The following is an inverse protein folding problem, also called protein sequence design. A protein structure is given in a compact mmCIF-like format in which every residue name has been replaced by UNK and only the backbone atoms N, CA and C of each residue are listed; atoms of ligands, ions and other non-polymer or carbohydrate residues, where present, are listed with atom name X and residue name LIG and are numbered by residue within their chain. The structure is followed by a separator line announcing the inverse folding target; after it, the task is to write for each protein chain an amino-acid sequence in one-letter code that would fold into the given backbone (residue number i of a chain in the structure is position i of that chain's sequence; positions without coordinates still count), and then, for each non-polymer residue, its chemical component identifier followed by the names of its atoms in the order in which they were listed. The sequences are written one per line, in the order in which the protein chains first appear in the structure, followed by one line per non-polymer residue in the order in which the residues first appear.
data_IF_107530218833
#
_entry.id   IF_107530218833
#
_cell.length_a   1.000
_cell.length_b   1.000
_cell.length_c   1.000
_cell.angle_alpha   90.00
_cell.angle_beta   90.00
_cell.angle_gamma   90.00
#
_symmetry.space_group_name_H-M   'P 1'
#
loop_
_entity.id
_entity.type
_entity.pdbx_description
1 polymer ?
#
# COMPACT_ATOMS: atom_id res chain seq x y z
N UNK A 1 1.89 26.11 -41.56
CA UNK A 1 0.54 26.69 -40.32
C UNK A 1 -0.14 25.81 -39.99
N UNK A 2 -0.22 24.79 -39.15
CA UNK A 2 -1.74 23.71 -39.00
C UNK A 2 -2.16 23.96 -38.16
N UNK A 3 -3.15 24.54 -37.47
CA UNK A 3 -3.69 25.41 -36.25
C UNK A 3 -3.59 24.03 -35.76
N UNK A 4 -3.02 24.00 -34.70
CA UNK A 4 -3.15 23.16 -33.26
C UNK A 4 -4.43 23.51 -32.78
N UNK A 5 -5.52 22.59 -32.75
CA UNK A 5 -6.58 22.78 -31.81
C UNK A 5 -6.69 22.57 -30.41
N UNK A 6 -7.01 23.55 -29.61
CA UNK A 6 -6.58 23.85 -28.16
C UNK A 6 -7.50 22.90 -27.12
N UNK A 7 -8.29 21.89 -27.84
CA UNK A 7 -9.31 21.05 -27.63
C UNK A 7 -9.23 19.86 -26.95
N UNK A 8 -7.99 18.87 -27.08
CA UNK A 8 -7.57 17.97 -26.86
C UNK A 8 -6.54 17.98 -24.95
N UNK A 9 -5.89 19.41 -25.10
CA UNK A 9 -5.91 19.64 -23.76
C UNK A 9 -6.76 19.38 -22.34
N UNK A 10 -7.79 20.13 -22.71
CA UNK A 10 -8.63 19.90 -22.16
C UNK A 10 -9.43 18.86 -21.28
N UNK A 11 -9.82 18.23 -21.81
CA UNK A 11 -10.35 16.61 -21.59
C UNK A 11 -9.41 15.94 -21.25
N UNK A 12 -8.27 16.54 -21.02
CA UNK A 12 -7.32 15.33 -20.40
C UNK A 12 -7.81 15.57 -18.86
N UNK A 13 -6.99 17.31 -18.64
CA UNK A 13 -7.40 17.99 -17.11
C UNK A 13 -8.53 16.93 -16.47
N UNK A 14 -9.77 17.32 -17.11
CA UNK A 14 -10.89 17.05 -16.37
C UNK A 14 -11.20 15.27 -15.69
N UNK A 15 -10.80 14.57 -16.75
CA UNK A 15 -10.51 12.86 -16.17
C UNK A 15 -9.79 12.85 -14.63
N UNK A 16 -8.60 13.36 -14.91
CA UNK A 16 -7.90 12.99 -14.31
C UNK A 16 -8.12 13.73 -12.85
N UNK A 17 -8.71 14.89 -12.86
CA UNK A 17 -9.36 16.12 -11.92
C UNK A 17 -10.69 15.16 -10.92
N UNK A 18 -11.34 14.56 -11.72
CA UNK A 18 -12.36 13.77 -11.48
C UNK A 18 -12.49 12.39 -10.56
N UNK A 19 -11.18 11.75 -10.91
CA UNK A 19 -10.51 10.58 -10.13
C UNK A 19 -9.86 11.11 -9.09
N UNK A 20 -8.94 12.19 -8.58
CA UNK A 20 -9.13 12.71 -7.83
C UNK A 20 -9.86 13.35 -6.29
N UNK A 21 -11.59 13.61 -6.79
CA UNK A 21 -12.37 14.42 -6.54
C UNK A 21 -12.74 12.63 -5.30
N UNK A 22 -12.94 11.42 -6.73
CA UNK A 22 -13.53 10.22 -6.38
C UNK A 22 -12.79 9.51 -5.51
N UNK A 23 -11.17 9.86 -5.17
CA UNK A 23 -10.33 9.23 -4.14
C UNK A 23 -10.70 10.04 -2.76
N UNK A 24 -10.62 11.21 -3.25
CA UNK A 24 -10.85 11.38 -1.71
C UNK A 24 -11.81 11.28 -1.28
N UNK A 25 -13.18 11.79 -2.10
CA UNK A 25 -14.56 10.63 -1.59
C UNK A 25 -14.68 9.74 -0.99
N UNK A 26 -13.63 8.48 -1.41
CA UNK A 26 -13.40 7.16 -0.86
C UNK A 26 -12.58 7.18 0.97
N UNK A 27 -11.69 8.19 0.50
CA UNK A 27 -10.90 8.45 1.86
C UNK A 27 -12.52 8.77 2.92
N UNK A 28 -12.78 9.96 2.66
CA UNK A 28 -13.75 10.14 3.75
C UNK A 28 -14.91 9.00 3.74
N UNK A 29 -15.57 9.12 2.93
CA UNK A 29 -16.15 7.48 2.93
C UNK A 29 -15.88 6.43 3.86
N UNK A 30 -14.76 6.15 3.59
CA UNK A 30 -14.08 5.01 4.69
C UNK A 30 -13.61 5.26 6.08
N UNK A 31 -13.40 6.42 6.31
CA UNK A 31 -13.15 7.41 7.63
C UNK A 31 -14.50 7.48 8.20
N UNK A 32 -15.61 7.79 7.78
CA UNK A 32 -17.01 8.31 7.99
C UNK A 32 -17.62 7.00 8.62
N UNK A 33 -17.73 5.62 7.90
CA UNK A 33 -18.20 4.26 8.43
C UNK A 33 -17.30 3.90 9.20
N UNK A 34 -16.09 4.01 9.34
CA UNK A 34 -15.46 3.61 10.30
C UNK A 34 -15.75 4.31 11.81
N UNK A 35 -16.02 5.58 11.93
CA UNK A 35 -16.20 6.42 12.87
C UNK A 35 -17.75 5.61 13.39
N UNK A 36 -18.98 5.97 12.32
CA UNK A 36 -20.40 5.62 12.45
C UNK A 36 -20.34 3.91 12.88
N UNK A 37 -19.40 2.94 12.57
CA UNK A 37 -19.27 1.56 13.23
C UNK A 37 -19.04 1.55 14.62
N UNK A 38 -17.84 2.26 15.21
CA UNK A 38 -17.14 2.74 16.07
C UNK A 38 -18.26 3.03 17.36
N UNK A 39 -19.22 3.76 16.83
CA UNK A 39 -20.25 4.40 17.61
C UNK A 39 -21.06 3.96 17.51
N UNK A 40 -21.65 2.79 16.72
CA UNK A 40 -22.49 1.55 16.41
C UNK A 40 -22.23 0.48 17.59
N UNK A 41 -21.06 0.21 17.99
CA UNK A 41 -20.79 -0.88 17.90
C UNK A 41 -21.39 -1.44 19.50
N UNK A 42 -21.74 -0.52 20.63
CA UNK A 42 -21.51 -0.70 21.90
C UNK A 42 -23.24 -0.72 21.95
N UNK A 43 -24.54 -0.46 21.04
CA UNK A 43 -25.62 -0.23 21.42
C UNK A 43 -26.30 -1.34 20.52
N UNK A 44 -25.45 -1.89 19.33
CA UNK A 44 -26.45 -2.61 18.59
C UNK A 44 -25.57 -3.85 18.34
N UNK A 45 -26.23 -5.39 18.02
CA UNK A 45 -26.32 -6.50 17.82
C UNK A 45 -25.16 -7.04 16.32
N UNK A 46 -24.54 -7.86 17.01
CA UNK A 46 -23.50 -8.33 16.15
C UNK A 46 -23.85 -8.54 14.69
N UNK A 47 -25.49 -8.73 14.35
CA UNK A 47 -26.07 -9.60 12.71
C UNK A 47 -26.23 -7.95 12.45
N UNK A 48 -26.46 -6.89 13.26
CA UNK A 48 -26.84 -5.46 12.12
C UNK A 48 -25.18 -5.08 11.73
N UNK A 49 -24.04 -4.77 12.97
CA UNK A 49 -22.65 -4.50 12.35
C UNK A 49 -22.28 -5.36 11.16
N UNK A 50 -22.60 -6.86 10.78
CA UNK A 50 -22.02 -7.51 10.18
C UNK A 50 -22.61 -7.13 8.54
N UNK A 51 -23.78 -6.58 8.93
CA UNK A 51 -25.06 -6.49 7.40
C UNK A 51 -24.51 -4.92 6.47
N UNK A 52 -24.06 -4.13 8.05
CA UNK A 52 -23.93 -2.94 7.64
C UNK A 52 -21.86 -2.95 6.90
N UNK A 53 -21.56 -3.79 7.65
CA UNK A 53 -19.87 -3.54 7.00
C UNK A 53 -20.24 -4.74 5.50
N UNK A 54 -21.06 -5.31 5.49
CA UNK A 54 -21.31 -5.72 4.16
C UNK A 54 -21.63 -4.93 3.35
N UNK A 55 -22.62 -4.04 3.53
CA UNK A 55 -23.00 -3.14 2.65
C UNK A 55 -22.05 -2.03 2.39
N UNK A 56 -21.33 -1.67 3.46
CA UNK A 56 -20.15 -0.53 2.87
C UNK A 56 -18.95 -1.08 2.36
N UNK A 57 -18.63 -2.95 2.45
CA UNK A 57 -17.85 -2.95 1.39
C UNK A 57 -18.53 -3.38 -0.10
N UNK A 58 -19.40 -3.65 -0.17
CA UNK A 58 -20.12 -3.85 -1.63
C UNK A 58 -20.02 -2.30 -2.05
N UNK A 59 -20.77 -1.36 -1.39
CA UNK A 59 -20.36 0.37 -1.79
C UNK A 59 -18.70 0.39 -2.07
N UNK A 60 -17.73 0.20 -1.23
CA UNK A 60 -16.52 0.12 -1.88
C UNK A 60 -15.85 -0.14 -3.13
N UNK A 61 -16.41 -1.18 -2.93
CA UNK A 61 -16.10 -2.09 -4.46
C UNK A 61 -16.59 -1.52 -5.49
N UNK A 62 -17.79 -0.87 -5.82
CA UNK A 62 -18.59 -0.18 -6.61
C UNK A 62 -17.65 1.23 -7.38
N UNK A 63 -17.37 1.87 -5.76
CA UNK A 63 -16.58 3.02 -5.81
C UNK A 63 -15.13 2.46 -6.40
N UNK A 64 -14.40 1.79 -5.58
CA UNK A 64 -12.79 1.47 -6.50
C UNK A 64 -12.97 0.96 -8.32
N UNK A 65 -14.08 0.48 -8.36
CA UNK A 65 -14.44 -0.06 -9.92
C UNK A 65 -14.15 1.34 -10.93
N UNK A 66 -14.99 2.45 -10.23
CA UNK A 66 -14.92 3.72 -10.79
C UNK A 66 -13.74 4.22 -10.90
N UNK A 67 -12.51 3.73 -10.40
CA UNK A 67 -11.22 4.38 -10.28
C UNK A 67 -10.43 3.65 -12.08
N UNK A 68 -11.18 2.67 -12.10
CA UNK A 68 -10.82 2.32 -13.69
C UNK A 68 -10.07 1.14 -13.66
N UNK A 69 -9.92 0.52 -11.99
CA UNK A 69 -9.13 -0.85 -11.64
C UNK A 69 -10.01 -1.93 -12.06
N UNK A 70 -9.60 -3.15 -12.55
CA UNK A 70 -10.07 -4.31 -12.51
C UNK A 70 -11.21 -4.83 -11.53
N UNK A 71 -12.40 -5.91 -11.93
CA UNK A 71 -13.30 -5.74 -11.01
C UNK A 71 -12.27 -6.95 -9.90
N UNK A 72 -11.69 -8.23 -10.17
CA UNK A 72 -10.98 -8.70 -9.27
C UNK A 72 -10.38 -8.01 -8.47
N UNK A 73 -9.21 -7.04 -9.20
CA UNK A 73 -8.56 -6.08 -8.00
C UNK A 73 -9.70 -5.10 -7.62
N UNK A 74 -10.40 -4.59 -7.71
CA UNK A 74 -11.01 -3.75 -6.94
C UNK A 74 -11.81 -4.63 -5.50
N UNK A 75 -12.08 -5.64 -5.86
CA UNK A 75 -13.11 -6.16 -5.15
C UNK A 75 -12.09 -7.36 -3.94
N UNK A 76 -10.91 -7.31 -4.33
CA UNK A 76 -9.61 -7.44 -3.44
C UNK A 76 -9.51 -6.73 -2.53
N UNK A 77 -9.20 -5.35 -3.25
CA UNK A 77 -9.13 -3.51 -2.37
C UNK A 77 -9.79 -3.57 -1.56
N UNK A 78 -11.50 -3.74 -1.67
CA UNK A 78 -12.34 -3.28 -0.98
C UNK A 78 -12.87 -4.38 0.62
N UNK A 79 -12.24 -5.55 0.06
CA UNK A 79 -12.01 -6.82 1.15
C UNK A 79 -11.06 -6.41 2.27
N UNK A 80 -9.76 -5.48 1.89
CA UNK A 80 -8.76 -5.80 2.42
C UNK A 80 -8.66 -4.44 3.39
N UNK A 81 -9.75 -3.63 2.83
CA UNK A 81 -9.92 -2.25 3.40
C UNK A 81 -11.04 -2.17 4.69
N UNK A 82 -11.69 -3.00 4.10
CA UNK A 82 -12.63 -3.39 5.09
C UNK A 82 -12.29 -4.69 6.36
N UNK A 83 -11.52 -5.60 6.06
CA UNK A 83 -10.85 -5.70 7.25
C UNK A 83 -9.96 -4.98 7.86
N UNK A 84 -9.06 -3.96 7.56
CA UNK A 84 -8.24 -3.15 7.95
C UNK A 84 -9.28 -2.24 8.79
N UNK A 85 -10.25 -1.91 8.14
CA UNK A 85 -11.44 -0.90 8.93
C UNK A 85 -12.27 -1.69 10.15
N UNK A 86 -12.36 -2.88 9.95
CA UNK A 86 -12.77 -3.66 11.56
C UNK A 86 -11.71 -3.79 12.36
N UNK A 87 -10.58 -4.35 11.96
CA UNK A 87 -9.39 -4.29 12.98
C UNK A 87 -9.05 -2.85 13.77
N UNK A 88 -9.15 -2.08 12.93
CA UNK A 88 -9.15 -0.48 13.42
C UNK A 88 -10.16 0.05 14.19
N UNK A 89 -11.47 -0.68 14.19
CA UNK A 89 -12.06 0.11 14.89
C UNK A 89 -12.29 -0.74 16.34
N UNK A 90 -11.89 -2.10 15.75
CA UNK A 90 -12.21 -3.32 17.20
C UNK A 90 -10.92 -3.01 18.08
N UNK A 91 -9.89 -2.36 17.73
CA UNK A 91 -8.51 -1.73 18.79
C UNK A 91 -8.71 -0.41 19.16
N UNK A 92 -9.64 0.71 18.33
CA UNK A 92 -10.09 1.69 18.77
C UNK A 92 -11.02 1.25 20.34
N UNK A 93 -11.77 0.12 19.96
CA UNK A 93 -12.33 -0.13 21.15
C UNK A 93 -11.73 -0.44 22.37
N UNK A 94 -10.99 -0.90 22.43
CA UNK A 94 -10.11 -1.62 23.42
C UNK A 94 -9.60 -0.19 23.64
N UNK A 95 -8.70 0.45 23.11
CA UNK A 95 -7.99 1.71 23.65
C UNK A 95 -9.39 2.69 24.35
N UNK A 96 -10.17 2.62 23.94
CA UNK A 96 -10.97 3.44 24.23
C UNK A 96 -11.42 3.63 25.58
N UNK A 97 -11.64 1.88 25.76
CA UNK A 97 -11.82 1.14 27.53
C UNK A 97 -10.14 1.59 28.42
N UNK A 98 -9.23 1.61 27.65
CA UNK A 98 -7.94 1.86 28.30
C UNK A 98 -8.01 3.22 28.64
N UNK A 99 -8.18 3.72 27.78
CA UNK A 99 -8.24 5.66 27.83
C UNK A 99 -9.10 5.88 29.76
N UNK A 100 -10.50 5.29 29.24
CA UNK A 100 -11.41 5.29 30.33
C UNK A 100 -10.69 5.25 32.06
N UNK A 101 -10.26 4.15 31.55
CA UNK A 101 -9.53 3.48 33.04
C UNK A 101 -8.72 4.44 33.57
N UNK A 102 -7.61 4.85 32.35
CA UNK A 102 -6.31 5.86 32.83
C UNK A 102 -6.77 7.54 33.14
N UNK A 103 -8.32 7.97 32.83
CA UNK A 103 -8.87 9.00 33.03
C UNK A 103 -9.85 8.99 34.59
N UNK A 104 -10.40 8.22 34.67
CA UNK A 104 -11.36 7.73 35.71
C UNK A 104 -11.16 6.84 36.69
N UNK A 105 -10.11 5.93 36.91
CA UNK A 105 -9.79 4.88 37.02
C UNK A 105 -8.89 5.30 38.18
N UNK A 106 -9.42 4.02 39.28
CA UNK A 106 -8.70 4.83 40.74
C UNK A 106 -7.80 2.82 40.62
N UNK A 107 -6.50 3.70 41.01
CA UNK A 107 -4.94 2.81 41.39
C UNK A 107 -5.36 2.45 42.92
N UNK A 108 -5.68 0.65 42.85
CA UNK A 108 -6.05 0.05 43.92
C UNK A 108 -5.00 -0.98 44.13
N UNK A 109 -4.97 -1.44 45.49
CA UNK A 109 -4.32 -2.76 45.95
C UNK A 109 -5.24 -3.98 46.25
N UNK A 110 -5.19 -5.00 45.14
CA UNK A 110 -6.31 -6.00 45.45
C UNK A 110 -5.82 -7.43 45.13
N UNK A 111 -6.10 -8.43 45.86
CA UNK A 111 -5.44 -9.36 46.30
C UNK A 111 -6.71 -10.43 44.95
N UNK A 112 -6.16 -11.40 44.42
CA UNK A 112 -6.34 -12.58 43.85
C UNK A 112 -7.00 -13.73 44.12
N UNK A 113 -8.99 -13.66 44.51
CA UNK A 113 -9.28 -14.63 45.03
C UNK A 113 -9.82 -15.27 44.94
N UNK A 114 -10.12 -15.72 43.29
CA UNK A 114 -10.50 -16.63 42.47
C UNK A 114 -9.87 -16.65 41.39
N UNK A 115 -9.69 -17.53 40.45
CA UNK A 115 -9.30 -18.04 39.37
C UNK A 115 -10.20 -18.30 38.14
N UNK A 116 -11.03 -18.07 37.20
CA UNK A 116 -11.34 -18.93 36.62
C UNK A 116 -10.71 -18.90 34.62
N UNK A 117 -10.49 -20.34 34.62
CA UNK A 117 -9.88 -20.10 33.09
C UNK A 117 -11.32 -21.17 32.28
N UNK A 118 -11.41 -20.00 30.25
CA UNK A 118 -12.44 -20.63 30.22
C UNK A 118 -11.39 -22.17 29.51
N UNK A 119 -12.62 -22.80 29.33
CA UNK A 119 -12.52 -24.19 28.66
C UNK A 119 -11.94 -24.26 27.62
N UNK A 120 -11.07 -25.29 27.57
CA UNK A 120 -9.75 -25.06 25.70
C UNK A 120 -10.75 -25.33 24.97
N UNK A 121 -10.83 -24.31 23.59
CA UNK A 121 -11.72 -24.58 22.72
C UNK A 121 -10.49 -24.05 21.22
N UNK A 122 -9.85 -25.51 20.76
CA UNK A 122 -9.02 -25.82 20.00
C UNK A 122 -7.77 -25.16 20.41
N UNK A 123 -7.32 -24.60 19.67
CA UNK A 123 -5.93 -24.32 19.38
C UNK A 123 -5.55 -22.32 19.75
N UNK A 124 -6.63 -22.11 19.92
CA UNK A 124 -6.85 -20.60 20.43
C UNK A 124 -6.33 -21.00 21.59
N UNK A 125 -5.57 -19.02 22.29
CA UNK A 125 -5.24 -19.12 23.50
C UNK A 125 -6.67 -19.12 24.62
N UNK A 126 -6.38 -19.38 25.90
CA UNK A 126 -7.55 -19.85 27.09
C UNK A 126 -7.49 -18.38 27.66
N UNK A 127 -8.82 -17.49 27.69
CA UNK A 127 -8.78 -16.43 28.74
C UNK A 127 -9.20 -16.73 30.28
N UNK A 128 -8.17 -16.22 30.73
CA UNK A 128 -7.91 -16.52 32.81
C UNK A 128 -8.93 -15.20 32.87
N UNK A 129 -9.94 -15.48 33.82
CA UNK A 129 -11.15 -14.61 34.32
C UNK A 129 -10.47 -14.54 36.34
N UNK A 130 -10.32 -13.57 36.58
CA UNK A 130 -9.43 -13.55 37.92
C UNK A 130 -10.69 -12.76 38.45
N UNK A 131 -11.05 -12.63 39.54
CA UNK A 131 -12.49 -12.52 40.62
C UNK A 131 -11.13 -11.78 41.68
N UNK A 132 -10.90 -10.39 42.08
CA UNK A 132 -10.41 -9.25 42.87
C UNK A 132 -11.15 -8.83 43.98
N UNK A 133 -10.48 -8.53 45.46
CA UNK A 133 -10.78 -8.32 46.73
C UNK A 133 -9.95 -7.49 46.95
N UNK A 134 -10.37 -6.40 47.55
CA UNK A 134 -9.86 -5.17 48.35
C UNK A 134 -9.22 -5.97 49.45
N UNK A 135 -8.00 -4.93 49.88
CA UNK A 135 -7.44 -5.71 51.09
C UNK A 135 -8.62 -4.88 52.17
N UNK A 136 -9.18 -4.34 52.64
CA UNK A 136 -10.21 -4.49 53.28
C UNK A 136 -12.02 -5.68 53.17
N UNK A 137 -11.04 -6.31 52.30
CA UNK A 137 -12.12 -7.48 51.95
C UNK A 137 -13.75 -7.37 51.07
N UNK A 138 -13.52 -6.44 50.86
CA UNK A 138 -14.85 -5.59 50.00
C UNK A 138 -14.39 -6.46 48.21
N UNK A 139 -15.47 -6.47 47.38
CA UNK A 139 -15.17 -6.92 46.23
C UNK A 139 -14.57 -5.55 44.81
N UNK A 140 -13.78 -5.69 44.20
CA UNK A 140 -14.10 -5.01 42.97
C UNK A 140 -14.82 -4.66 42.25
N UNK A 141 -15.43 -3.33 42.18
CA UNK A 141 -16.43 -2.92 41.09
C UNK A 141 -16.46 -3.47 39.73
N UNK A 142 -17.35 -3.86 39.16
CA UNK A 142 -17.45 -4.43 37.63
C UNK A 142 -17.11 -5.97 37.63
N UNK A 143 -16.90 -5.91 35.80
CA UNK A 143 -16.55 -7.37 35.35
C UNK A 143 -15.38 -8.24 36.56
N UNK A 144 -15.15 -9.21 35.97
CA UNK A 144 -13.98 -10.03 36.67
C UNK A 144 -12.53 -9.21 35.69
N UNK A 145 -11.55 -9.18 36.24
CA UNK A 145 -10.48 -9.09 35.64
C UNK A 145 -10.01 -9.95 34.44
N UNK A 146 -10.01 -10.03 33.17
CA UNK A 146 -9.72 -10.73 31.68
C UNK A 146 -8.43 -10.49 31.29
N UNK A 147 -7.44 -11.73 31.46
CA UNK A 147 -6.18 -11.13 30.57
C UNK A 147 -6.00 -12.99 29.45
N UNK A 148 -5.26 -13.28 28.67
CA UNK A 148 -5.27 -13.47 27.61
C UNK A 148 -3.99 -14.62 28.01
N UNK A 149 -3.19 -14.54 29.64
CA UNK A 149 -2.63 -15.13 29.75
C UNK A 149 -2.65 -15.58 31.28
N UNK A 150 -2.57 -17.03 31.44
CA UNK A 150 -2.55 -17.23 33.36
C UNK A 150 -0.87 -16.70 33.69
N UNK A 151 -0.83 -16.00 34.47
CA UNK A 151 0.05 -15.37 35.59
C UNK A 151 0.17 -14.78 36.73
N UNK A 152 -1.19 -14.95 37.03
CA UNK A 152 -1.50 -14.48 38.35
C UNK A 152 -2.07 -15.51 39.36
N UNK A 153 -1.60 -16.12 40.49
CA UNK A 153 -2.03 -17.11 41.05
C UNK A 153 -2.56 -16.36 42.16
N UNK A 154 -3.70 -17.27 42.81
CA UNK A 154 -4.83 -16.95 44.31
C UNK A 154 -3.74 -16.61 45.05
N UNK A 155 -4.30 -15.39 45.67
CA UNK A 155 -3.57 -14.94 46.76
C UNK A 155 -2.19 -14.12 46.51
N UNK A 156 -2.29 -13.46 45.01
CA UNK A 156 -0.87 -12.67 44.77
C UNK A 156 -1.82 -11.55 44.53
N UNK A 157 -1.36 -10.10 45.46
CA UNK A 157 -1.27 -8.76 45.46
C UNK A 157 -1.03 -8.65 44.58
N UNK A 158 -2.25 -7.47 43.61
CA UNK A 158 -1.94 -6.88 42.37
C UNK A 158 -2.38 -5.24 42.66
N UNK A 159 -1.31 -4.35 41.66
CA UNK A 159 -1.91 -2.94 41.56
C UNK A 159 -2.55 -2.74 40.53
N UNK A 160 -4.42 -2.63 40.50
CA UNK A 160 -5.33 -3.11 38.70
C UNK A 160 -5.84 -1.14 39.13
N UNK A 161 -5.92 -0.84 38.14
CA UNK A 161 -6.51 0.21 37.97
C UNK A 161 -8.30 -0.12 37.36
N UNK A 162 -9.37 0.09 38.88
CA UNK A 162 -10.73 0.02 38.81
C UNK A 162 -10.97 1.32 38.18
N UNK A 163 -12.72 0.50 36.96
CA UNK A 163 -13.47 1.61 37.23
C UNK A 163 -14.77 2.18 38.37
N UNK A 164 -14.55 2.89 39.15
CA UNK A 164 -15.57 3.48 40.12
C UNK A 164 -16.80 3.35 39.41
N UNK A 165 -17.54 3.40 38.21
CA UNK A 165 -18.45 3.22 37.81
C UNK A 165 -18.85 1.86 37.57
N UNK A 166 -18.17 0.65 37.48
CA UNK A 166 -17.88 -0.74 37.81
C UNK A 166 -18.87 -1.02 35.95
N UNK A 167 -18.02 -0.20 35.51
CA UNK A 167 -18.49 -0.32 33.97
C UNK A 167 -17.73 -1.90 33.19
N UNK A 168 -16.35 -1.31 33.56
CA UNK A 168 -15.57 -1.67 32.62
C UNK A 168 -14.78 -2.69 33.93
N UNK A 169 -13.73 -4.04 33.26
CA UNK A 169 -13.61 -4.90 33.91
C UNK A 169 -11.88 -3.54 34.84
N UNK A 170 -11.46 -4.34 36.02
CA UNK A 170 -10.61 -3.63 36.11
C UNK A 170 -8.90 -4.56 35.55
N UNK A 171 -7.89 -3.65 35.17
CA UNK A 171 -7.03 -3.83 34.74
C UNK A 171 -5.93 -3.27 35.30
N UNK A 172 -4.37 -3.99 34.86
CA UNK A 172 -3.00 -3.74 35.72
C UNK A 172 -3.03 -2.51 34.70
N UNK A 173 -1.72 -1.50 35.43
CA UNK A 173 -1.36 -0.46 34.73
C UNK A 173 -0.87 -0.18 33.31
N UNK A 174 -0.14 -1.31 33.10
CA UNK A 174 0.12 -1.70 32.02
C UNK A 174 -0.58 -2.57 30.77
N UNK A 175 -1.66 -2.90 31.26
CA UNK A 175 -2.92 -3.40 30.57
C UNK A 175 -3.41 -2.33 30.26
N UNK A 176 -3.77 -1.29 30.91
CA UNK A 176 -4.66 -0.44 30.93
C UNK A 176 -3.85 0.97 30.19
N UNK A 177 -2.65 0.45 29.40
CA UNK A 177 -2.08 1.58 28.52
C UNK A 177 -2.53 1.23 27.14
N UNK A 178 -3.11 2.52 26.87
CA UNK A 178 -3.85 2.52 25.42
C UNK A 178 -2.89 3.50 24.54
N UNK A 179 -1.63 3.36 24.81
CA UNK A 179 -0.70 3.90 23.31
C UNK A 179 -0.49 3.05 22.74
N UNK A 180 -0.55 1.97 23.06
CA UNK A 180 -0.13 1.00 22.03
C UNK A 180 -1.37 0.79 20.79
N UNK A 181 -2.79 0.54 21.51
CA UNK A 181 -3.43 0.14 20.80
C UNK A 181 -4.41 1.29 20.24
N UNK A 182 -4.13 2.80 20.30
CA UNK A 182 -3.91 4.22 20.00
C UNK A 182 -2.97 4.10 18.56
N UNK A 183 -2.14 3.62 18.79
CA UNK A 183 -1.00 3.73 17.68
C UNK A 183 -1.55 2.47 16.43
N UNK A 184 -2.29 1.71 16.97
CA UNK A 184 -2.79 -0.10 16.16
C UNK A 184 -3.58 0.42 15.67
N UNK A 185 -4.77 1.07 16.02
CA UNK A 185 -6.04 1.51 15.54
C UNK A 185 -5.56 2.68 14.38
N UNK A 186 -4.96 3.50 14.61
CA UNK A 186 -4.71 4.90 13.64
C UNK A 186 -3.62 3.90 12.26
N UNK A 187 -2.67 2.78 12.69
CA UNK A 187 -2.35 2.18 11.52
C UNK A 187 -2.88 1.40 10.35
N UNK A 188 -3.89 0.95 11.15
CA UNK A 188 -4.90 0.36 10.19
C UNK A 188 -5.57 1.06 9.46
N UNK A 189 -6.05 2.23 10.11
CA UNK A 189 -6.84 3.06 9.42
C UNK A 189 -5.68 4.08 8.50
N UNK A 190 -4.52 4.15 8.12
CA UNK A 190 -3.66 4.53 7.19
C UNK A 190 -3.28 3.34 6.45
N UNK A 191 -3.25 2.30 6.71
CA UNK A 191 -3.09 0.97 5.75
C UNK A 191 -4.57 1.08 4.93
N UNK A 192 -5.34 1.67 5.08
CA UNK A 192 -6.91 1.76 4.32
C UNK A 192 -6.75 2.61 3.39
N UNK A 193 -5.93 3.77 3.70
CA UNK A 193 -6.00 4.87 2.76
C UNK A 193 -4.95 4.42 2.25
N UNK A 194 -3.62 4.14 2.55
CA UNK A 194 -2.46 3.78 1.53
C UNK A 194 -2.91 2.94 0.46
N UNK A 195 -3.63 1.95 0.36
CA UNK A 195 -4.78 1.41 -0.33
C UNK A 195 -5.51 1.93 -1.56
N UNK A 196 -6.61 2.91 -0.93
CA UNK A 196 -7.16 3.34 -1.75
C UNK A 196 -5.76 4.83 -2.77
N UNK A 197 -4.90 5.18 -2.19
CA UNK A 197 -4.25 6.24 -2.94
C UNK A 197 -3.37 4.77 -3.72
N UNK A 198 -2.75 3.70 -3.43
CA UNK A 198 -2.11 3.14 -4.57
C UNK A 198 -3.18 2.66 -5.38
N UNK A 199 -4.31 2.57 -5.31
CA UNK A 199 -5.23 2.41 -6.51
C UNK A 199 -5.80 3.26 -7.33
N UNK A 200 -5.41 4.38 -7.21
CA UNK A 200 -5.87 5.85 -7.88
C UNK A 200 -4.67 5.69 -8.58
N UNK A 201 -3.04 5.58 -8.02
CA UNK A 201 -1.83 6.02 -8.96
C UNK A 201 -2.31 4.72 -10.26
N UNK A 202 -2.36 3.67 -10.21
CA UNK A 202 -2.48 2.55 -10.57
C UNK A 202 -3.70 2.48 -11.63
N UNK A 203 -4.93 3.13 -11.57
CA UNK A 203 -5.48 3.63 -12.24
C UNK A 203 -5.32 4.60 -13.61
N UNK A 204 -4.39 5.64 -12.32
CA UNK A 204 -3.56 6.88 -13.14
C UNK A 204 -2.97 5.99 -14.65
N UNK A 205 -1.78 5.32 -14.19
CA UNK A 205 -0.76 4.88 -15.18
C UNK A 205 -1.52 3.70 -15.97
N UNK A 206 -2.46 3.08 -15.59
CA UNK A 206 -3.18 2.20 -16.65
C UNK A 206 -4.04 3.23 -18.02
N UNK A 207 -4.41 4.14 -17.32
CA UNK A 207 -5.16 5.52 -18.23
C UNK A 207 -4.32 5.66 -19.24
N UNK A 208 -2.89 5.84 -18.39
CA UNK A 208 -2.14 6.72 -20.33
C UNK A 208 -1.05 5.47 -20.72
N UNK A 209 -0.90 4.32 -20.44
CA UNK A 209 -0.24 3.59 -20.95
C UNK A 209 -2.03 3.12 -22.23
N UNK A 210 -3.22 3.38 -22.03
CA UNK A 210 -4.13 3.14 -22.81
C UNK A 210 -4.05 4.58 -23.45
N UNK A 211 -3.88 5.82 -23.42
CA UNK A 211 -3.91 7.12 -24.40
C UNK A 211 -2.79 6.95 -24.84
N UNK A 212 -1.88 6.08 -25.19
CA UNK A 212 -0.85 6.46 -25.28
C UNK A 212 -0.29 4.90 -26.52
N UNK A 213 -1.23 4.25 -26.37
CA UNK A 213 -1.79 3.03 -26.96
C UNK A 213 -2.95 3.26 -28.18
N UNK A 214 -3.96 4.44 -27.67
CA UNK A 214 -4.45 4.62 -28.95
C UNK A 214 -3.91 6.03 -29.49
N UNK A 215 -2.67 6.89 -28.82
CA UNK A 215 -2.18 7.77 -30.30
C UNK A 215 -1.23 6.85 -31.05
N UNK A 216 -1.01 5.70 -30.63
CA UNK A 216 -0.59 4.91 -31.67
C UNK A 216 -0.94 4.64 -32.54
N UNK A 217 -2.22 4.14 -32.41
CA UNK A 217 -3.05 3.68 -33.55
C UNK A 217 -3.66 4.63 -34.15
N UNK A 218 -3.59 6.07 -33.39
CA UNK A 218 -4.39 7.09 -34.62
C UNK A 218 -3.20 7.56 -35.44
N UNK A 219 -2.11 7.56 -35.02
CA UNK A 219 -0.70 8.00 -35.98
C UNK A 219 -0.41 6.43 -36.82
N UNK A 220 -1.18 5.53 -36.44
CA UNK A 220 -0.86 4.26 -37.24
C UNK A 220 -2.21 4.05 -38.71
N UNK A 221 -3.12 4.39 -38.16
CA UNK A 221 -4.52 4.82 -39.06
C UNK A 221 -4.37 6.65 -40.04
N UNK A 222 -3.66 7.20 -39.55
CA UNK A 222 -3.43 8.63 -40.32
C UNK A 222 -2.52 8.13 -41.19
N UNK A 223 -1.36 7.56 -40.91
CA UNK A 223 -0.09 7.36 -42.05
C UNK A 223 -0.11 6.24 -42.35
N UNK A 224 -1.46 5.43 -42.97
CA UNK A 224 -1.26 3.62 -43.46
C UNK A 224 0.00 3.40 -44.49
N UNK A 225 0.73 4.42 -44.77
CA UNK A 225 1.87 3.93 -46.21
C UNK A 225 3.04 5.08 -45.63
N UNK A 226 3.24 5.86 -44.35
CA UNK A 226 4.01 6.77 -43.93
C UNK A 226 5.03 6.22 -42.63
N UNK A 227 4.48 4.99 -41.89
CA UNK A 227 5.88 5.27 -41.08
C UNK A 227 6.93 3.58 -41.25
N UNK A 228 7.04 3.58 -43.02
CA UNK A 228 7.86 2.03 -43.26
C UNK A 228 9.47 3.11 -43.44
N UNK A 229 9.27 4.58 -43.68
CA UNK A 229 10.69 4.90 -43.78
C UNK A 229 11.72 4.91 -42.52
N UNK A 230 10.83 6.00 -41.16
CA UNK A 230 11.79 5.71 -39.62
C UNK A 230 12.25 3.96 -39.54
N UNK A 231 11.24 3.04 -39.47
CA UNK A 231 11.93 1.84 -38.68
C UNK A 231 12.50 1.10 -39.88
N UNK A 232 12.24 1.88 -40.98
CA UNK A 232 13.72 1.23 -42.05
C UNK A 232 14.66 1.89 -42.57
N UNK A 233 15.08 3.10 -42.14
CA UNK A 233 16.07 3.97 -41.89
C UNK A 233 16.80 3.70 -40.45
N UNK A 234 15.98 3.89 -39.81
CA UNK A 234 16.59 3.08 -37.93
C UNK A 234 17.11 1.26 -38.48
N UNK A 235 16.81 0.75 -39.21
CA UNK A 235 16.84 -0.77 -39.36
C UNK A 235 18.91 -0.35 -39.88
N UNK A 236 18.49 0.15 -41.41
CA UNK A 236 19.91 0.26 -41.73
C UNK A 236 20.54 1.00 -41.24
N UNK A 237 20.56 1.73 -39.86
CA UNK A 237 21.13 2.55 -39.11
C UNK A 237 21.91 1.63 -38.40
N UNK A 238 21.13 0.48 -37.63
CA UNK A 238 21.52 -0.79 -36.64
C UNK A 238 22.12 -1.66 -37.26
N UNK A 239 21.84 -2.01 -38.83
CA UNK A 239 23.15 -2.87 -39.64
C UNK A 239 24.03 -2.15 -40.03
N UNK A 240 24.27 -0.59 -40.40
CA UNK A 240 25.43 -0.55 -40.61
C UNK A 240 26.41 -0.21 -39.22
N UNK A 241 25.60 0.15 -38.05
CA UNK A 241 26.58 -0.23 -36.78
C UNK A 241 27.25 -1.44 -36.52
N UNK A 242 26.26 -2.40 -36.95
CA UNK A 242 26.50 -3.92 -37.08
C UNK A 242 27.84 -4.16 -37.92
N UNK A 243 27.76 -3.84 -39.00
CA UNK A 243 28.84 -3.64 -39.81
C UNK A 243 30.11 -3.19 -39.47
N UNK A 244 29.49 -1.90 -39.16
CA UNK A 244 30.94 -1.38 -38.15
C UNK A 244 31.66 -1.75 -37.61
N UNK A 245 31.00 -2.45 -36.53
CA UNK A 245 31.60 -2.90 -35.53
C UNK A 245 31.79 -4.30 -35.91
N UNK A 246 31.80 -4.98 -37.22
CA UNK A 246 32.48 -6.05 -37.43
C UNK A 246 33.82 -5.87 -38.15
N UNK A 247 33.83 -4.27 -38.68
CA UNK A 247 35.11 -4.43 -39.63
C UNK A 247 35.97 -3.43 -39.30
N UNK A 248 35.56 -2.52 -38.29
CA UNK A 248 36.52 -1.85 -37.66
C UNK A 248 37.67 -2.22 -36.84
N UNK A 249 38.69 -1.43 -37.08
CA UNK A 249 39.95 -2.44 -36.51
C UNK A 249 40.03 -1.81 -34.90
N UNK A 250 39.97 -2.74 -34.04
CA UNK A 250 40.04 -2.50 -32.67
C UNK A 250 41.52 -1.47 -32.03
N UNK A 251 41.09 -0.56 -31.58
CA UNK A 251 42.68 0.37 -31.38
C UNK A 251 43.84 -0.67 -30.31
N UNK A 252 44.95 -0.13 -30.09
CA UNK A 252 46.05 -0.87 -29.14
C UNK A 252 45.93 -0.91 -27.94
N UNK A 253 44.27 -0.69 -27.56
CA UNK A 253 43.77 -0.81 -26.18
C UNK A 253 42.77 -1.91 -26.54
N UNK A 254 42.41 -2.51 -27.63
CA UNK A 254 41.33 -3.68 -27.76
C UNK A 254 39.93 -2.50 -27.81
N UNK A 255 40.05 -1.59 -28.65
CA UNK A 255 38.24 -1.01 -28.28
C UNK A 255 37.90 -0.40 -29.61
N UNK A 256 37.09 -0.57 -30.18
CA UNK A 256 36.54 -0.04 -31.23
C UNK A 256 35.51 1.18 -30.63
N UNK A 257 36.03 2.89 -31.62
CA UNK A 257 35.56 3.83 -31.35
C UNK A 257 34.38 4.35 -32.37
N UNK A 258 33.72 4.43 -32.35
CA UNK A 258 32.48 4.86 -33.09
C UNK A 258 31.71 6.53 -32.73
N UNK A 259 31.37 7.20 -33.85
CA UNK A 259 30.91 8.72 -33.57
C UNK A 259 29.68 8.39 -33.85
N UNK A 260 28.92 8.55 -32.47
CA UNK A 260 27.28 8.69 -32.86
C UNK A 260 26.63 10.04 -33.72
N UNK A 261 27.28 10.76 -34.49
CA UNK A 261 27.32 11.69 -35.55
C UNK A 261 26.76 10.55 -36.81
N UNK A 262 27.31 9.49 -36.64
CA UNK A 262 27.18 8.68 -37.99
C UNK A 262 25.75 8.18 -37.70
N UNK A 263 25.29 7.61 -36.56
CA UNK A 263 24.31 6.91 -36.68
C UNK A 263 23.43 7.96 -35.58
N UNK A 264 22.69 9.19 -35.92
CA UNK A 264 21.55 9.94 -35.10
C UNK A 264 20.64 9.74 -34.98
N UNK A 265 20.22 8.49 -35.32
CA UNK A 265 18.79 7.59 -35.06
C UNK A 265 18.99 6.69 -34.13
N UNK A 266 20.38 6.27 -33.50
CA UNK A 266 20.77 5.43 -32.64
C UNK A 266 21.01 5.72 -31.62
N UNK A 267 20.08 5.51 -29.82
CA UNK A 267 20.70 5.33 -28.93
C UNK A 267 21.92 4.97 -28.20
N UNK A 268 22.66 5.43 -27.25
CA UNK A 268 23.88 4.85 -26.75
C UNK A 268 23.11 3.40 -26.04
N UNK A 269 22.02 3.81 -25.38
CA UNK A 269 21.75 2.51 -24.76
C UNK A 269 21.49 1.17 -26.35
N UNK A 270 20.71 1.82 -27.24
CA UNK A 270 20.90 0.34 -28.54
C UNK A 270 22.10 0.03 -28.82
N UNK A 271 22.68 1.17 -29.06
CA UNK A 271 24.57 0.88 -29.40
C UNK A 271 25.22 -0.33 -28.60
N UNK A 272 24.37 0.06 -27.41
CA UNK A 272 25.59 -0.37 -26.38
C UNK A 272 24.52 -2.16 -26.39
N UNK A 273 23.59 -2.92 -26.61
CA UNK A 273 22.53 -3.71 -26.72
C UNK A 273 23.20 -4.25 -27.70
N UNK A 274 23.26 -3.58 -29.22
CA UNK A 274 23.63 -4.27 -30.23
C UNK A 274 25.37 -4.58 -30.19
N UNK A 275 26.24 -3.95 -29.73
CA UNK A 275 27.57 -4.47 -29.53
C UNK A 275 27.40 -5.67 -28.40
N UNK A 276 26.60 -5.77 -27.66
CA UNK A 276 26.75 -6.99 -26.60
C UNK A 276 26.15 -8.54 -27.59
N UNK A 277 24.74 -8.09 -28.60
CA UNK A 277 24.69 -8.71 -29.20
C UNK A 277 25.79 -9.03 -30.49
N UNK A 278 26.98 -8.62 -30.43
CA UNK A 278 28.33 -8.73 -31.22
C UNK A 278 29.00 -9.60 -30.30
N UNK A 279 28.92 -9.86 -29.06
CA UNK A 279 30.06 -10.33 -28.08
C UNK A 279 30.86 -8.98 -27.46
N UNK A 280 30.40 -7.84 -27.66
CA UNK A 280 31.34 -6.74 -27.30
C UNK A 280 30.47 -5.78 -26.12
N UNK A 281 31.12 -5.04 -25.08
CA UNK A 281 30.50 -4.57 -24.22
C UNK A 281 30.75 -2.58 -24.80
N UNK A 282 30.10 -2.14 -23.95
CA UNK A 282 29.89 -0.84 -24.46
C UNK A 282 30.37 0.52 -22.99
N UNK A 283 31.46 1.39 -23.23
CA UNK A 283 31.94 1.64 -22.02
C UNK A 283 31.48 2.65 -21.54
N UNK A 284 30.62 3.23 -20.48
CA UNK A 284 29.46 3.93 -19.90
C UNK A 284 30.31 5.45 -19.85
N UNK A 285 31.77 5.39 -19.62
CA UNK A 285 32.60 6.48 -19.15
C UNK A 285 33.56 6.57 -20.59
N UNK A 286 32.90 6.76 -21.90
CA UNK A 286 33.60 7.08 -23.29
C UNK A 286 33.31 8.91 -23.37
N UNK A 287 34.85 9.11 -23.44
CA UNK A 287 35.10 10.27 -23.74
C UNK A 287 34.03 11.53 -24.47
N UNK A 288 33.70 12.57 -24.47
CA UNK A 288 33.00 13.29 -24.91
C UNK A 288 33.18 13.15 -26.25
N UNK A 289 32.27 12.62 -26.96
CA UNK A 289 31.79 12.71 -28.65
C UNK A 289 32.43 11.54 -28.80
N UNK A 290 32.56 9.95 -28.43
CA UNK A 290 32.80 8.85 -28.90
C UNK A 290 32.33 7.93 -28.47
N UNK A 291 31.63 6.97 -28.96
CA UNK A 291 31.03 5.68 -28.35
C UNK A 291 32.22 4.15 -28.37
N UNK A 292 32.39 3.77 -27.43
CA UNK A 292 33.56 2.84 -27.22
C UNK A 292 33.38 1.58 -26.81
N UNK A 293 33.59 0.43 -27.64
CA UNK A 293 33.07 -1.02 -27.70
C UNK A 293 34.15 -1.81 -27.55
N UNK A 294 34.53 -2.88 -26.67
CA UNK A 294 35.11 -3.83 -26.57
C UNK A 294 34.67 -5.07 -25.73
N UNK A 295 36.09 -6.19 -25.81
CA UNK A 295 35.67 -7.45 -25.09
C UNK A 295 35.11 -7.40 -23.52
N UNK A 296 36.02 -6.40 -22.86
CA UNK A 296 36.45 -6.18 -21.82
C UNK A 296 36.54 -4.12 -21.78
N UNK A 297 35.80 -4.11 -21.03
CA UNK A 297 35.26 -2.00 -20.65
C UNK A 297 35.32 -2.31 -18.67
N UNK A 298 36.13 -0.86 -19.14
CA UNK A 298 36.22 -0.42 -17.53
C UNK A 298 35.04 -0.11 -16.55
N UNK A 299 33.85 0.61 -17.22
CA UNK A 299 32.27 0.90 -16.67
C UNK A 299 31.58 0.33 -17.79
N UNK A 300 30.58 -0.66 -17.36
CA UNK A 300 29.48 -0.99 -18.17
C UNK A 300 28.31 -0.37 -18.47
N UNK A 301 28.03 -0.15 -19.30
CA UNK A 301 26.56 0.53 -19.51
C UNK A 301 25.71 -0.50 -19.16
N UNK A 302 24.39 0.31 -18.23
CA UNK A 302 23.42 -1.17 -17.81
C UNK A 302 22.68 -1.22 -19.02
N UNK A 303 21.78 -1.99 -19.09
CA UNK A 303 21.12 -2.90 -19.98
C UNK A 303 19.49 -2.59 -19.98
N UNK A 304 18.86 -2.03 -18.84
CA UNK A 304 16.95 -1.80 -18.53
C UNK A 304 16.40 -1.35 -19.33
#
# INVERSE_FOLDING_TARGET
MGVSSPVEGATAGIRTWCRIVLAVGICCYVLAVGAGMFLLSDDHGFGLLALLWFVAGVLLAVLIRGLGVGGVTALGAALFIVFASVASVSVAGIARDGLTLQHRGERVRVTVVKERLDPPRGRGGRHSHYTLERQDGTRVPGPEMETMSDRYDVGDVLTVVEDPEGKLGPQTPGQADATGDLAGSGAFGLVALGVVGWMTWRGSDSAKRRDRQKLLAAKRKAYPNGLPDHMAQNEQQEEKLREALRTFPADRRGYIKVQPGWYPDVSLERAARIAWEMGLRAEAAGNRGSWRFGETVMEEVPHD
#
